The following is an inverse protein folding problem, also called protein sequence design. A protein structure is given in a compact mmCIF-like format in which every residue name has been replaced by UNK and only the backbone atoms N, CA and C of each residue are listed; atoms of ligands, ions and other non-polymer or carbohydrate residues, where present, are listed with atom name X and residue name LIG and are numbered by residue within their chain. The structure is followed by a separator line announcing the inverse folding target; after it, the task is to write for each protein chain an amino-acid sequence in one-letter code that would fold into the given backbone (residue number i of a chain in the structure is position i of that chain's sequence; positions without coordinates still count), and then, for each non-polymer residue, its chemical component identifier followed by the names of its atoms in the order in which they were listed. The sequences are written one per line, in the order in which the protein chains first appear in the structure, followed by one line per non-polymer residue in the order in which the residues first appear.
data_IF_084022168633
#
_entry.id   IF_084022168633
#
_cell.length_a   1.000
_cell.length_b   1.000
_cell.length_c   1.000
_cell.angle_alpha   90.00
_cell.angle_beta   90.00
_cell.angle_gamma   90.00
#
_symmetry.space_group_name_H-M   'P 1'
#
loop_
_entity.id
_entity.type
_entity.pdbx_description
1 polymer ?
#
# COMPACT_ATOMS: atom_id res chain seq x y z
N UNK A 1 2.32 17.25 -11.54
CA UNK A 1 3.57 17.32 -10.63
C UNK A 1 2.77 16.62 -9.48
N UNK A 2 2.99 15.50 -9.21
CA UNK A 2 2.38 14.41 -8.06
C UNK A 2 2.90 14.89 -6.80
N UNK A 3 2.74 15.86 -6.12
CA UNK A 3 2.93 16.10 -4.87
C UNK A 3 2.23 14.75 -3.88
N UNK A 4 3.17 14.75 -3.09
CA UNK A 4 2.87 13.54 -2.12
C UNK A 4 2.99 11.98 -2.58
N UNK A 5 3.89 11.69 -3.80
CA UNK A 5 4.29 9.95 -3.65
C UNK A 5 5.79 9.93 -2.77
N UNK A 6 5.06 8.42 -2.19
CA UNK A 6 5.84 7.80 -1.30
C UNK A 6 6.91 6.39 -1.60
N UNK A 7 7.80 6.27 -2.04
CA UNK A 7 8.72 5.52 -2.08
C UNK A 7 9.09 4.80 -1.38
N UNK A 8 9.25 3.39 -1.46
CA UNK A 8 9.73 2.25 -0.57
C UNK A 8 10.51 1.33 -1.15
N UNK A 9 11.98 1.89 -1.33
CA UNK A 9 13.14 0.75 -1.81
C UNK A 9 13.53 -0.77 -0.90
N UNK A 10 13.53 -1.36 -1.43
CA UNK A 10 12.93 -2.86 -0.62
C UNK A 10 14.43 -3.21 -0.69
N UNK A 11 15.41 -2.76 -0.98
CA UNK A 11 16.82 -2.93 -1.37
C UNK A 11 17.20 -4.75 -1.02
N UNK A 12 16.62 -5.11 -2.75
CA UNK A 12 16.99 -6.41 -3.08
C UNK A 12 15.44 -7.06 -3.71
N UNK A 13 15.26 -7.68 -4.26
CA UNK A 13 13.62 -7.76 -5.18
C UNK A 13 12.90 -8.73 -3.89
N UNK A 14 11.94 -8.52 -3.28
CA UNK A 14 11.05 -8.90 -2.35
C UNK A 14 10.09 -9.53 -2.69
N UNK A 15 9.47 -10.77 -2.76
CA UNK A 15 7.80 -10.86 -2.45
C UNK A 15 7.24 -9.99 -1.37
N UNK A 16 6.05 -8.80 -1.74
CA UNK A 16 5.69 -8.22 -0.89
C UNK A 16 4.25 -8.83 -1.09
N UNK A 17 3.19 -8.78 -0.24
CA UNK A 17 2.18 -9.15 0.28
C UNK A 17 1.20 -8.55 0.74
N UNK A 18 1.60 -7.38 1.60
CA UNK A 18 1.12 -6.28 2.23
C UNK A 18 1.86 -5.25 2.47
N UNK A 19 0.82 -4.20 1.88
CA UNK A 19 1.41 -2.77 1.94
C UNK A 19 0.32 -2.16 3.66
N UNK A 20 1.23 -1.84 4.67
CA UNK A 20 0.25 -0.92 5.96
C UNK A 20 1.13 0.18 5.21
N UNK A 21 -0.35 1.30 5.68
CA UNK A 21 -0.04 3.02 5.24
C UNK A 21 -0.55 3.25 6.67
N UNK A 22 -0.42 4.28 6.71
CA UNK A 22 -0.96 5.45 8.20
C UNK A 22 -1.48 6.48 7.87
N UNK A 23 -2.42 6.95 7.74
CA UNK A 23 -2.36 8.51 7.72
C UNK A 23 -3.18 9.58 8.79
N UNK A 24 -2.19 10.39 8.69
CA UNK A 24 -2.50 11.48 9.63
C UNK A 24 -4.23 12.21 9.91
N UNK A 25 -4.49 12.43 11.21
CA UNK A 25 -6.08 12.65 11.49
C UNK A 25 -6.30 14.06 10.60
N UNK A 26 -5.32 14.69 10.35
CA UNK A 26 -5.94 16.23 9.72
C UNK A 26 -5.83 15.75 8.36
N UNK A 27 -5.41 14.99 7.59
CA UNK A 27 -5.38 14.46 6.02
C UNK A 27 -6.75 13.72 5.44
N UNK A 28 -6.68 13.84 4.44
CA UNK A 28 -8.43 13.61 4.03
C UNK A 28 -8.28 12.85 2.65
N UNK A 29 -7.24 11.67 2.09
CA UNK A 29 -6.74 10.86 1.69
C UNK A 29 -8.12 10.17 1.14
N UNK A 30 -9.21 10.65 -0.02
CA UNK A 30 -10.23 10.54 -0.44
C UNK A 30 -10.00 9.15 -1.96
N UNK A 31 -8.84 9.74 -2.36
CA UNK A 31 -8.20 8.36 -3.42
C UNK A 31 -6.53 7.98 -3.66
N UNK A 32 -6.44 6.97 -3.78
CA UNK A 32 -4.86 6.48 -3.97
C UNK A 32 -4.59 5.48 -4.78
N UNK A 33 -3.58 4.93 -5.10
CA UNK A 33 -2.99 4.16 -5.83
C UNK A 33 -1.42 3.15 -4.87
N UNK A 34 -1.54 2.11 -5.22
CA UNK A 34 -0.01 1.36 -5.04
C UNK A 34 0.16 0.98 -5.95
N UNK A 35 1.55 0.99 -6.18
CA UNK A 35 2.16 0.58 -7.58
C UNK A 35 3.44 -0.10 -7.10
N UNK A 36 3.75 -0.85 -7.58
CA UNK A 36 5.59 -1.77 -7.91
C UNK A 36 6.33 -1.20 -9.10
N UNK A 37 7.36 -1.32 -8.85
CA UNK A 37 8.02 -1.36 -9.70
C UNK A 37 8.62 -2.64 -10.87
N UNK A 38 7.71 -2.85 -11.98
CA UNK A 38 8.17 -4.37 -12.75
C UNK A 38 9.97 -4.15 -13.65
N UNK A 39 10.74 -4.40 -13.20
CA UNK A 39 11.98 -4.65 -13.53
C UNK A 39 11.64 -4.97 -15.20
N UNK A 40 10.80 -5.84 -15.40
CA UNK A 40 10.99 -6.37 -16.55
C UNK A 40 10.44 -5.83 -17.92
N UNK A 41 9.12 -4.68 -17.18
CA UNK A 41 8.98 -3.25 -17.88
C UNK A 41 9.18 -2.26 -17.80
N UNK A 42 10.44 -2.18 -16.89
CA UNK A 42 11.66 -0.94 -16.56
C UNK A 42 10.29 0.07 -16.43
N UNK A 43 8.86 -0.35 -15.25
CA UNK A 43 8.13 1.17 -15.34
C UNK A 43 7.36 0.36 -14.27
N UNK A 44 6.78 1.74 -13.62
CA UNK A 44 5.62 1.71 -12.44
C UNK A 44 4.40 0.85 -12.75
N UNK A 45 4.08 -0.04 -12.25
CA UNK A 45 2.46 -1.07 -12.20
C UNK A 45 1.59 -1.20 -11.10
N UNK A 46 0.37 -0.52 -11.51
CA UNK A 46 -0.59 -0.45 -10.01
C UNK A 46 -1.11 -1.22 -10.12
N UNK A 47 -1.07 -2.40 -8.68
CA UNK A 47 -1.09 -3.38 -7.90
C UNK A 47 -2.73 -2.91 -6.89
N UNK A 48 -2.89 -1.69 -6.30
CA UNK A 48 -4.08 -1.80 -5.47
C UNK A 48 -4.36 -0.30 -5.60
N UNK A 49 -6.12 -0.07 -5.80
CA UNK A 49 -6.72 1.20 -5.97
C UNK A 49 -7.64 1.49 -4.40
N UNK A 50 -7.02 2.79 -3.52
CA UNK A 50 -8.27 2.74 -2.53
C UNK A 50 -9.09 4.22 -2.65
N UNK A 51 -10.16 3.78 -1.63
CA UNK A 51 -10.65 5.37 -1.59
C UNK A 51 -10.77 5.69 -0.44
N UNK A 52 -9.87 5.56 0.58
CA UNK A 52 -9.50 6.49 1.89
C UNK A 52 -8.22 5.17 2.72
N UNK A 53 -7.67 6.03 3.15
CA UNK A 53 -6.19 4.87 4.43
C UNK A 53 -7.04 5.08 5.66
N UNK A 54 -6.73 6.09 6.13
CA UNK A 54 -7.53 6.37 7.70
C UNK A 54 -6.70 6.26 8.47
N UNK A 55 -7.23 5.75 9.70
CA UNK A 55 -5.80 5.92 10.68
C UNK A 55 -5.14 4.37 11.05
N UNK A 56 -5.18 3.42 10.57
CA UNK A 56 -4.57 2.40 10.02
C UNK A 56 -4.94 1.78 9.16
N UNK A 57 -4.41 1.37 7.57
CA UNK A 57 -5.09 0.39 6.71
C UNK A 57 -4.10 -0.43 6.50
N UNK A 58 -4.10 -1.73 6.32
CA UNK A 58 -2.99 -2.69 5.47
C UNK A 58 -4.14 -3.47 3.44
N UNK A 59 -3.06 -2.67 2.84
CA UNK A 59 -3.51 -3.17 1.67
C UNK A 59 -3.05 -4.71 1.26
N UNK A 60 -4.14 -5.49 0.96
CA UNK A 60 -3.63 -6.81 0.52
C UNK A 60 -3.31 -7.17 -0.72
N UNK A 61 -2.78 -7.51 -1.41
CA UNK A 61 -2.20 -7.38 -2.88
C UNK A 61 -1.88 -8.93 -3.24
N UNK A 62 -2.14 -9.49 -4.47
CA UNK A 62 -1.61 -10.94 -5.09
C UNK A 62 -0.05 -11.01 -4.87
N UNK A 63 0.55 -11.36 -3.96
CA UNK A 63 2.18 -11.46 -3.94
C UNK A 63 2.77 -10.79 -5.27
N UNK A 64 3.64 -10.01 -5.32
CA UNK A 64 4.95 -9.58 -5.85
C UNK A 64 6.20 -9.32 -5.70
N UNK A 65 6.83 -10.21 -6.82
CA UNK A 65 8.46 -9.88 -6.91
C UNK A 65 9.06 -8.46 -7.18
N UNK A 66 9.33 -7.23 -6.09
CA UNK A 66 9.38 -6.00 -6.86
C UNK A 66 11.23 -5.61 -6.18
N UNK A 67 11.60 -4.85 -6.44
CA UNK A 67 12.57 -3.47 -5.75
C UNK A 67 11.81 -2.42 -4.84
N UNK A 68 11.15 -2.13 -5.53
CA UNK A 68 10.33 -1.15 -4.80
C UNK A 68 8.54 -0.99 -4.79
N UNK A 69 8.09 -0.21 -3.94
CA UNK A 69 6.87 -0.04 -3.91
C UNK A 69 6.31 1.63 -3.77
N UNK A 70 5.49 2.02 -4.27
CA UNK A 70 4.82 3.12 -4.18
C UNK A 70 3.37 3.71 -3.89
N UNK A 71 3.11 4.51 -2.76
CA UNK A 71 1.87 4.87 -2.65
C UNK A 71 1.78 7.05 -3.18
N UNK A 72 0.86 6.41 -3.67
CA UNK A 72 0.16 7.55 -4.88
C UNK A 72 -0.85 8.31 -4.28
N UNK A 73 -0.94 9.29 -4.01
CA UNK A 73 -2.19 10.12 -3.99
C UNK A 73 -2.83 10.57 -5.18
N UNK A 74 -4.21 10.35 -5.16
CA UNK A 74 -4.90 11.09 -6.15
C UNK A 74 -5.53 12.01 -6.28
N UNK A 75 -6.32 12.04 -4.78
CA UNK A 75 -7.32 12.87 -4.53
C UNK A 75 -7.35 13.13 -2.83
N UNK A 76 -7.59 14.26 -2.23
CA UNK A 76 -7.70 15.02 -0.75
C UNK A 76 -8.62 15.46 -1.19
N UNK A 77 -9.72 15.25 0.43
CA UNK A 77 -10.73 16.35 0.62
C UNK A 77 -10.39 17.14 1.25
N UNK A 78 -9.18 17.25 2.34
CA UNK A 78 -8.78 18.20 2.99
C UNK A 78 -7.37 19.53 2.70
N UNK A 79 -6.78 20.34 2.82
CA UNK A 79 -5.80 20.62 2.34
C UNK A 79 -4.64 20.54 2.82
N UNK A 80 -4.56 19.13 2.98
CA UNK A 80 -3.00 18.36 3.15
C UNK A 80 -3.15 16.97 2.96
N UNK A 81 -2.47 16.48 2.47
CA UNK A 81 -2.58 15.02 2.32
C UNK A 81 -1.22 14.30 2.89
N UNK A 82 -1.48 13.86 4.64
CA UNK A 82 -0.01 13.58 5.14
C UNK A 82 -0.06 11.80 5.22
N UNK A 83 0.95 11.39 4.74
CA UNK A 83 1.03 9.60 5.59
C UNK A 83 2.46 9.81 6.19
N UNK A 84 1.98 8.97 7.06
CA UNK A 84 2.47 8.93 9.10
C UNK A 84 3.67 7.54 8.28
N UNK A 85 3.17 6.73 8.08
CA UNK A 85 3.80 5.63 7.90
C UNK A 85 3.33 4.74 5.99
N UNK A 86 4.58 4.26 5.82
CA UNK A 86 4.23 3.35 4.87
C UNK A 86 5.22 2.50 4.16
N UNK A 87 4.88 1.07 4.74
CA UNK A 87 5.58 0.03 4.44
C UNK A 87 5.26 -1.06 3.51
N UNK A 88 6.18 -2.49 3.14
CA UNK A 88 5.67 -3.24 2.49
C UNK A 88 6.42 -4.74 2.97
N UNK A 89 5.67 -5.33 3.27
CA UNK A 89 6.29 -6.99 3.78
C UNK A 89 6.06 -7.99 2.95
N UNK A 90 6.73 -9.22 2.92
CA UNK A 90 6.08 -10.13 2.99
C UNK A 90 5.47 -10.85 3.72
N UNK A 91 4.25 -11.41 3.83
CA UNK A 91 3.42 -12.23 4.87
C UNK A 91 3.60 -13.87 4.38
N UNK A 92 4.04 -14.41 4.92
CA UNK A 92 3.76 -15.71 4.48
C UNK A 92 2.69 -16.51 5.13
N UNK A 93 2.52 -15.68 6.23
CA UNK A 93 1.02 -16.35 6.90
C UNK A 93 0.22 -15.87 6.99
N UNK A 94 0.19 -15.07 5.95
CA UNK A 94 -1.45 -14.09 5.89
C UNK A 94 -2.53 -14.86 5.19
N UNK A 95 -3.40 -14.93 6.35
CA UNK A 95 -5.08 -15.43 5.88
C UNK A 95 -5.16 -15.23 4.37
N UNK A 96 -5.21 -16.42 3.41
CA UNK A 96 -5.91 -15.86 2.06
C UNK A 96 -6.76 -14.75 2.22
N UNK A 97 -6.89 -13.59 1.37
CA UNK A 97 -7.80 -12.76 1.43
C UNK A 97 -8.57 -12.71 -0.38
N UNK A 98 -9.10 -14.21 0.48
CA UNK A 98 -10.15 -14.41 -1.10
C UNK A 98 -11.49 -13.14 -1.00
N UNK A 99 -10.89 -12.07 -1.24
CA UNK A 99 -12.16 -10.92 -1.70
C UNK A 99 -12.05 -11.31 -2.87
N UNK A 100 -13.59 -11.11 -3.50
CA UNK A 100 -13.67 -11.41 -5.42
C UNK A 100 -12.99 -9.85 -5.94
N UNK A 101 -12.72 -10.39 -6.88
CA UNK A 101 -12.15 -9.39 -7.89
C UNK A 101 -13.38 -7.93 -7.94
N UNK A 102 -13.01 -6.83 -7.76
CA UNK A 102 -13.61 -5.63 -7.53
C UNK A 102 -14.74 -5.25 -6.61
N UNK A 103 -14.29 -6.03 -5.63
CA UNK A 103 -14.85 -5.61 -4.23
C UNK A 103 -14.32 -4.77 -3.36
N UNK A 104 -15.23 -3.96 -2.53
CA UNK A 104 -13.67 -3.38 -1.53
C UNK A 104 -13.39 -4.05 -0.83
N UNK A 105 -11.79 -3.66 -0.57
CA UNK A 105 -11.04 -4.55 0.23
C UNK A 105 -11.43 -4.28 2.28
N UNK A 106 -11.67 -5.12 3.03
CA UNK A 106 -11.60 -5.01 4.21
C UNK A 106 -11.08 -4.01 4.65
N UNK A 107 -10.76 -3.44 5.72
CA UNK A 107 -9.90 -2.86 6.82
C UNK A 107 -9.59 -4.01 7.52
N UNK A 108 -8.42 -4.23 7.48
CA UNK A 108 -7.71 -5.18 8.20
C UNK A 108 -6.98 -4.39 9.46
N UNK A 109 -6.54 -4.57 10.74
CA UNK A 109 -5.43 -4.25 11.42
C UNK A 109 -4.84 -5.58 11.22
N UNK A 110 -3.23 -4.74 11.28
CA UNK A 110 -1.60 -5.59 11.10
C UNK A 110 -1.86 -6.72 11.95
N UNK A 111 -1.47 -7.98 11.92
CA UNK A 111 -0.77 -8.67 13.13
C UNK A 111 0.72 -8.23 12.88
N UNK A 112 0.97 -7.91 13.46
CA UNK A 112 2.56 -7.69 14.07
C UNK A 112 3.31 -9.24 13.75
N UNK A 113 4.16 -9.24 13.46
CA UNK A 113 4.89 -10.46 13.34
C UNK A 113 5.10 -10.63 14.93
N UNK A 114 4.90 -11.70 15.43
CA UNK A 114 5.01 -12.09 16.80
C UNK A 114 6.53 -12.22 16.66
N UNK A 115 6.83 -11.57 18.32
CA UNK A 115 8.46 -11.70 18.52
C UNK A 115 8.60 -13.19 19.35
N UNK A 116 9.63 -13.84 18.74
CA UNK A 116 9.80 -15.16 19.20
C UNK A 116 11.71 -15.10 19.38
#
# INVERSE_FOLDING_TARGET
MFTNCFVKDLSGAASSTKHPAKEDAASGISRYLIDYWDDKKAGWMSCFNGMGIGGEFIAAIVPRTTSKARLRVLANSKDKALITAFEASNDPLGDPLNVAKGTATPNRTGKEAGGA
#
